data_IF_663406157103
#
_entry.id   IF_663406157103
#
_cell.length_a   1.000
_cell.length_b   1.000
_cell.length_c   1.000
_cell.angle_alpha   90.00
_cell.angle_beta   90.00
_cell.angle_gamma   90.00
#
_symmetry.space_group_name_H-M   'P 1'
#
loop_
_entity.id
_entity.type
_entity.pdbx_description
1 polymer ?
#
# COMPACT_ATOMS: atom_id res chain seq x y z
N UNK A 1 40.14 4.63 7.86
CA UNK A 1 38.97 4.39 8.63
C UNK A 1 38.18 4.76 9.06
N UNK A 2 36.88 4.73 8.83
CA UNK A 2 35.27 5.09 9.03
C UNK A 2 35.31 5.76 10.31
N UNK A 3 34.68 6.66 10.77
CA UNK A 3 34.53 7.29 12.38
C UNK A 3 33.40 6.26 12.72
N UNK A 4 33.43 6.20 13.95
CA UNK A 4 32.95 5.46 14.70
C UNK A 4 30.87 5.89 14.92
N UNK A 5 30.53 7.31 14.42
CA UNK A 5 29.69 7.59 14.03
C UNK A 5 28.75 6.81 12.37
N UNK A 6 30.02 7.01 11.87
CA UNK A 6 29.54 6.57 10.45
C UNK A 6 29.30 5.04 10.54
N UNK A 7 29.73 4.25 11.47
CA UNK A 7 29.71 2.59 11.62
C UNK A 7 27.98 2.60 12.30
N UNK A 8 27.94 3.46 13.34
CA UNK A 8 26.67 3.26 13.76
C UNK A 8 25.24 3.49 13.19
N UNK A 9 25.77 4.76 12.30
CA UNK A 9 24.89 5.27 11.22
C UNK A 9 24.22 3.77 10.21
N UNK A 10 25.79 3.55 9.14
CA UNK A 10 25.23 2.22 8.12
C UNK A 10 24.50 0.78 9.02
N UNK A 11 24.95 0.48 10.39
CA UNK A 11 24.83 -0.09 11.56
C UNK A 11 23.24 -0.14 11.53
N UNK A 12 22.37 0.88 11.64
CA UNK A 12 20.97 1.35 11.81
C UNK A 12 20.60 1.08 10.70
N UNK A 13 20.98 1.73 9.42
CA UNK A 13 20.53 1.34 8.00
C UNK A 13 20.30 -0.14 7.61
N UNK A 14 21.44 -0.85 8.38
CA UNK A 14 21.59 -2.17 8.03
C UNK A 14 20.32 -2.68 8.39
N UNK A 15 19.98 -2.58 9.98
CA UNK A 15 18.43 -2.91 10.64
C UNK A 15 17.44 -2.52 9.65
N UNK A 16 17.38 -1.53 9.81
CA UNK A 16 16.28 -0.69 9.13
C UNK A 16 15.63 -1.09 7.96
N UNK A 17 16.55 -2.63 7.32
CA UNK A 17 15.93 -2.97 5.85
C UNK A 17 14.87 -4.54 6.65
N UNK A 18 15.25 -4.55 7.70
CA UNK A 18 14.26 -5.60 8.52
C UNK A 18 12.64 -4.75 8.73
N UNK A 19 12.08 -5.34 8.13
CA UNK A 19 10.51 -4.60 7.94
C UNK A 19 9.80 -5.48 9.09
N UNK A 20 9.43 -4.32 10.55
CA UNK A 20 8.92 -4.84 11.41
C UNK A 20 7.24 -4.74 11.76
N UNK A 21 7.00 -4.85 12.79
CA UNK A 21 5.23 -4.38 12.89
C UNK A 21 5.70 -2.90 14.14
N UNK A 22 4.70 -2.34 14.09
CA UNK A 22 5.03 -1.29 15.34
C UNK A 22 3.97 -1.52 16.46
N UNK A 23 4.70 -0.99 18.02
CA UNK A 23 3.92 -1.86 18.89
C UNK A 23 3.85 -0.59 20.07
N UNK A 24 2.73 -0.40 20.58
CA UNK A 24 3.36 0.05 22.19
C UNK A 24 3.41 -1.24 23.04
N UNK A 25 3.89 -0.83 23.78
CA UNK A 25 3.85 -1.30 25.47
C UNK A 25 3.39 -0.29 26.67
N UNK A 26 2.76 -0.75 27.01
CA UNK A 26 2.03 -0.20 28.36
C UNK A 26 2.39 -0.84 29.39
N UNK A 27 2.48 -0.53 30.84
CA UNK A 27 2.27 -0.65 32.33
C UNK A 27 1.97 0.46 33.02
N UNK A 28 1.83 0.69 34.50
CA UNK A 28 1.54 0.99 35.90
C UNK A 28 2.99 1.42 36.30
N UNK A 29 3.33 2.99 36.33
CA UNK A 29 4.15 3.33 37.61
C UNK A 29 3.99 2.66 38.98
N UNK A 30 4.95 2.68 39.57
CA UNK A 30 4.70 2.19 41.06
C UNK A 30 3.57 3.46 41.58
N UNK A 31 3.10 4.93 41.30
CA UNK A 31 2.38 5.51 41.98
C UNK A 31 1.32 5.49 41.23
N UNK A 32 0.54 4.13 40.04
CA UNK A 32 -0.72 4.00 39.88
C UNK A 32 -0.59 4.88 38.14
N UNK A 33 0.35 6.20 37.85
CA UNK A 33 0.30 6.49 36.71
C UNK A 33 0.48 5.81 35.41
N UNK A 34 -0.15 5.81 33.87
CA UNK A 34 -0.32 5.03 33.46
C UNK A 34 1.05 5.30 32.11
N UNK A 35 1.87 4.05 31.84
CA UNK A 35 3.30 4.40 31.07
C UNK A 35 2.97 3.89 30.29
N UNK A 36 3.77 4.15 28.74
CA UNK A 36 3.38 3.62 27.51
C UNK A 36 4.49 4.05 26.66
N UNK A 37 5.09 3.20 25.62
CA UNK A 37 6.55 3.02 24.67
C UNK A 37 6.13 2.53 23.52
N UNK A 38 6.56 3.43 22.76
CA UNK A 38 6.29 3.06 21.31
C UNK A 38 7.60 1.70 21.70
N UNK A 39 7.56 0.78 20.71
CA UNK A 39 8.72 -0.25 20.19
C UNK A 39 8.26 -0.67 18.49
N UNK A 40 9.60 -0.85 18.26
CA UNK A 40 9.52 -2.01 16.77
C UNK A 40 10.51 -3.61 17.33
N UNK A 41 10.38 -3.64 17.98
CA UNK A 41 11.33 -4.73 18.49
C UNK A 41 10.73 -6.33 19.43
N UNK A 42 9.06 -5.96 19.45
CA UNK A 42 8.47 -7.06 19.73
C UNK A 42 8.85 -8.09 18.94
N UNK A 43 8.37 -9.39 19.23
CA UNK A 43 8.69 -10.77 18.56
C UNK A 43 8.10 -11.63 19.40
N UNK A 44 7.28 -13.10 18.81
CA UNK A 44 7.02 -13.82 19.25
C UNK A 44 8.18 -14.69 19.77
N UNK A 45 7.98 -15.93 20.78
CA UNK A 45 9.33 -16.66 21.75
C UNK A 45 8.87 -17.92 21.53
N UNK A 46 8.02 -18.45 22.37
CA UNK A 46 7.77 -19.84 22.40
C UNK A 46 5.77 -19.52 22.41
N UNK A 47 5.02 -21.00 21.79
CA UNK A 47 4.00 -21.25 22.36
C UNK A 47 3.19 -21.95 23.27
N UNK A 48 3.99 -22.88 24.15
CA UNK A 48 4.48 -23.49 25.17
C UNK A 48 5.45 -23.49 26.07
N UNK A 49 5.58 -22.92 27.08
CA UNK A 49 4.73 -22.13 27.47
C UNK A 49 4.50 -20.47 26.96
N UNK A 50 3.51 -19.89 26.53
CA UNK A 50 2.97 -18.43 25.63
C UNK A 50 3.85 -17.50 25.57
N UNK A 51 5.61 -17.34 24.98
CA UNK A 51 5.99 -16.31 25.26
C UNK A 51 6.33 -15.40 24.35
N UNK A 52 6.39 -13.77 24.50
CA UNK A 52 6.66 -12.91 23.65
C UNK A 52 8.33 -12.04 24.09
N UNK A 53 8.66 -11.26 23.55
CA UNK A 53 10.10 -10.38 23.72
C UNK A 53 9.57 -9.50 23.01
N UNK A 54 9.97 -7.89 23.89
CA UNK A 54 10.53 -6.80 23.16
C UNK A 54 11.88 -6.08 24.07
N UNK A 55 12.26 -5.31 23.85
CA UNK A 55 13.45 -4.47 24.27
C UNK A 55 13.32 -2.95 24.46
N UNK A 56 13.15 -2.43 25.95
CA UNK A 56 13.18 -1.37 25.88
C UNK A 56 14.69 -0.33 26.61
N UNK A 57 14.62 0.49 25.57
CA UNK A 57 16.01 1.40 25.78
C UNK A 57 16.33 1.70 27.07
N UNK A 58 17.47 1.56 28.07
CA UNK A 58 17.90 1.62 29.43
C UNK A 58 18.28 3.23 29.50
N UNK A 59 17.90 4.02 28.79
CA UNK A 59 17.78 5.45 28.44
C UNK A 59 16.56 6.07 28.91
N UNK A 60 15.50 5.04 28.55
CA UNK A 60 14.38 5.41 28.48
C UNK A 60 13.43 5.68 29.99
N UNK A 61 12.86 7.19 30.15
CA UNK A 61 12.04 7.19 31.40
C UNK A 61 11.27 6.20 31.77
N UNK A 62 10.31 5.67 31.04
CA UNK A 62 9.72 4.44 31.09
C UNK A 62 10.37 3.18 32.03
N UNK A 63 11.57 3.37 31.57
CA UNK A 63 12.46 1.76 32.62
C UNK A 63 11.88 1.58 34.14
N UNK A 64 11.85 2.38 34.74
CA UNK A 64 11.62 2.17 36.21
C UNK A 64 10.71 1.27 36.17
N UNK A 65 9.25 1.88 35.50
CA UNK A 65 7.96 0.94 35.92
C UNK A 65 7.99 -0.07 34.92
N UNK A 66 8.27 -0.62 34.13
CA UNK A 66 8.75 -1.48 33.10
C UNK A 66 8.93 -2.77 33.76
N UNK A 67 10.21 -2.21 34.31
CA UNK A 67 11.24 -3.38 35.16
C UNK A 67 10.37 -3.51 36.90
N UNK A 68 9.94 -2.64 37.41
CA UNK A 68 9.16 -3.29 38.65
C UNK A 68 8.02 -3.48 38.83
N UNK A 69 7.11 -3.37 37.62
CA UNK A 69 5.57 -3.75 37.96
C UNK A 69 4.90 -5.10 37.98
N UNK A 70 6.25 -6.00 37.46
CA UNK A 70 5.88 -7.07 37.13
C UNK A 70 5.11 -7.75 35.70
N UNK A 71 4.58 -6.93 35.23
CA UNK A 71 3.50 -6.89 33.90
C UNK A 71 3.47 -5.91 33.24
N UNK A 72 3.12 -6.60 31.82
CA UNK A 72 3.09 -5.48 30.93
C UNK A 72 1.65 -5.52 29.57
N UNK A 73 1.39 -4.79 29.16
CA UNK A 73 0.10 -5.00 27.82
C UNK A 73 1.40 -4.26 26.59
N UNK A 74 0.93 -5.20 25.66
CA UNK A 74 1.41 -4.92 24.09
C UNK A 74 0.47 -4.61 22.76
N UNK A 75 0.35 -3.56 22.35
CA UNK A 75 -0.17 -3.13 21.48
C UNK A 75 -0.27 -3.29 20.27
N UNK A 76 0.25 -4.30 18.70
CA UNK A 76 -0.06 -4.00 17.93
C UNK A 76 -0.91 -2.89 16.80
N UNK A 77 -0.07 -1.70 16.86
CA UNK A 77 -1.17 -1.06 16.38
C UNK A 77 -1.51 -1.41 14.65
N UNK A 78 -2.43 -0.63 14.30
CA UNK A 78 -3.58 -0.91 13.19
C UNK A 78 -2.34 0.62 12.32
N UNK A 79 -2.87 0.51 10.83
CA UNK A 79 -1.71 1.31 9.82
C UNK A 79 -2.61 2.65 9.88
N UNK A 80 -4.08 3.08 11.18
CA UNK A 80 -4.43 4.58 10.83
C UNK A 80 -4.14 4.57 12.56
N UNK A 81 -3.09 4.77 13.09
CA UNK A 81 -1.99 4.75 14.47
C UNK A 81 -0.90 5.28 14.09
N UNK A 82 -0.67 6.13 12.94
CA UNK A 82 0.15 6.51 12.83
C UNK A 82 1.12 7.45 14.05
N UNK A 83 -0.36 8.21 14.14
CA UNK A 83 -0.36 9.73 15.49
C UNK A 83 -0.22 9.32 16.85
N UNK A 84 -0.69 8.05 16.78
CA UNK A 84 -0.39 7.32 18.42
C UNK A 84 1.09 6.87 18.53
N UNK A 85 1.13 6.17 17.61
CA UNK A 85 2.82 5.71 17.85
C UNK A 85 4.08 6.58 17.71
N UNK A 86 3.40 7.13 17.34
CA UNK A 86 4.30 9.09 16.73
C UNK A 86 4.47 9.88 18.35
N UNK A 87 3.53 9.65 19.04
CA UNK A 87 3.02 10.32 20.28
C UNK A 87 3.62 9.80 21.58
N UNK A 88 3.66 7.98 21.38
CA UNK A 88 4.37 7.20 22.32
C UNK A 88 5.37 7.22 22.62
N UNK A 89 5.92 7.55 21.15
CA UNK A 89 7.49 7.77 20.80
C UNK A 89 8.38 8.74 21.50
N UNK A 90 7.76 9.40 21.61
CA UNK A 90 7.97 11.00 22.41
C UNK A 90 8.76 10.89 23.82
N UNK A 91 9.53 11.31 24.22
CA UNK A 91 9.93 11.79 25.84
C UNK A 91 9.54 12.70 26.25
N UNK A 92 8.89 12.93 28.01
CA UNK A 92 8.21 14.50 28.78
C UNK A 92 7.31 14.95 27.94
N UNK A 93 5.97 13.64 27.38
CA UNK A 93 4.54 14.44 27.40
C UNK A 93 3.68 13.67 28.10
N UNK A 94 2.68 13.73 28.33
CA UNK A 94 1.17 13.32 29.02
C UNK A 94 0.96 12.72 27.42
N UNK A 95 1.42 11.47 27.37
CA UNK A 95 1.06 10.16 26.16
C UNK A 95 -0.21 9.76 26.30
N UNK A 96 -1.09 9.47 27.49
CA UNK A 96 -2.05 9.18 27.52
C UNK A 96 -3.43 10.04 27.33
N UNK A 97 -2.94 11.43 27.39
CA UNK A 97 -4.10 12.51 27.28
C UNK A 97 -5.08 12.26 26.39
N UNK A 98 -6.17 12.24 26.05
CA UNK A 98 -7.15 11.49 25.75
C UNK A 98 -6.95 10.19 24.38
N UNK A 99 -6.82 9.58 25.36
CA UNK A 99 -6.56 8.05 25.02
C UNK A 99 -7.73 7.27 25.58
N UNK A 100 -8.06 6.45 24.82
CA UNK A 100 -8.87 5.95 25.62
C UNK A 100 -8.65 4.60 25.98
N UNK A 101 -8.19 4.13 27.12
CA UNK A 101 -7.74 3.11 27.57
C UNK A 101 -8.80 2.58 28.59
N UNK A 102 -8.74 1.04 28.94
CA UNK A 102 -9.28 0.59 29.97
C UNK A 102 -8.20 -0.28 30.97
N UNK A 103 -8.46 -0.50 32.46
CA UNK A 103 -7.30 -1.75 32.81
C UNK A 103 -7.80 -2.64 32.45
N UNK A 104 -6.57 -3.61 32.17
CA UNK A 104 -6.55 -4.82 32.09
C UNK A 104 -6.51 -5.52 33.38
N UNK A 105 -6.37 -7.12 32.81
CA UNK A 105 -6.53 -8.61 33.63
C UNK A 105 -5.31 -8.18 34.96
N UNK A 106 -3.57 -7.54 34.56
CA UNK A 106 -2.66 -7.62 34.85
C UNK A 106 -2.85 -6.35 36.14
N UNK A 107 -3.25 -5.02 35.34
CA UNK A 107 -3.58 -3.99 35.95
C UNK A 107 -3.15 -2.89 34.94
N UNK A 108 -2.45 -3.54 33.73
CA UNK A 108 -1.61 -2.41 33.13
C UNK A 108 -2.62 -2.07 31.47
N UNK A 109 -2.67 -0.81 31.61
CA UNK A 109 -3.47 -0.18 31.00
C UNK A 109 -3.87 -0.71 29.28
N UNK A 110 -5.01 -1.23 28.74
CA UNK A 110 -5.20 -1.81 27.29
C UNK A 110 -5.96 -0.55 26.97
N UNK A 111 -5.42 0.17 25.98
CA UNK A 111 -5.81 0.88 24.53
C UNK A 111 -7.05 0.25 23.75
N UNK A 112 -8.22 1.20 23.68
CA UNK A 112 -9.41 0.87 22.68
C UNK A 112 -9.21 0.20 21.33
N UNK A 113 -8.15 0.71 20.72
CA UNK A 113 -7.97 0.95 19.47
C UNK A 113 -6.40 -0.13 19.26
N UNK A 114 -6.69 -1.61 18.39
CA UNK A 114 -5.14 -2.04 18.17
C UNK A 114 -5.85 -3.35 16.97
N UNK A 115 -4.52 -3.44 16.28
CA UNK A 115 -4.42 -5.12 15.56
C UNK A 115 -4.59 -6.10 16.14
N UNK A 116 -4.02 -6.72 17.12
CA UNK A 116 -3.63 -7.20 17.94
C UNK A 116 -3.30 -6.55 19.57
N UNK A 117 -3.45 -7.38 20.18
CA UNK A 117 -3.39 -6.77 22.39
C UNK A 117 -2.51 -8.84 22.42
N UNK A 118 -1.72 -8.32 23.52
CA UNK A 118 -1.06 -9.09 24.40
C UNK A 118 -1.01 -8.87 25.95
N UNK A 119 -1.77 -9.30 26.82
CA UNK A 119 -1.29 -8.75 28.11
C UNK A 119 -0.25 -10.42 28.83
N UNK A 120 0.56 -9.89 29.63
CA UNK A 120 1.99 -10.49 29.50
C UNK A 120 2.06 -9.88 31.27
N UNK A 121 2.78 -11.08 31.98
CA UNK A 121 3.34 -11.39 33.14
C UNK A 121 4.78 -11.47 32.45
N UNK A 122 5.22 -10.38 33.46
CA UNK A 122 6.75 -10.44 32.97
C UNK A 122 7.31 -11.68 33.58
N UNK A 123 8.33 -12.63 32.55
CA UNK A 123 8.98 -13.42 33.32
C UNK A 123 10.42 -13.49 33.47
N UNK A 124 11.26 -12.49 32.49
CA UNK A 124 12.41 -12.53 32.28
C UNK A 124 12.89 -11.06 32.02
N UNK A 125 14.04 -10.41 32.66
CA UNK A 125 14.39 -9.64 31.98
C UNK A 125 16.11 -10.08 31.89
N UNK A 126 16.10 -9.32 30.45
CA UNK A 126 18.07 -9.62 30.38
C UNK A 126 18.53 -8.05 30.17
N UNK A 127 20.17 -8.45 29.74
CA UNK A 127 20.88 -7.26 29.96
C UNK A 127 21.19 -7.45 28.21
N UNK A 128 20.45 -6.49 27.83
CA UNK A 128 20.85 -6.85 25.75
C UNK A 128 21.30 -5.27 25.52
N UNK A 129 22.69 -5.03 25.88
CA UNK A 129 23.95 -3.58 25.60
C UNK A 129 23.28 -2.53 26.45
N UNK A 130 22.73 -1.63 24.94
CA UNK A 130 22.07 -0.17 26.06
C UNK A 130 20.45 -0.66 25.78
N UNK A 131 19.81 -1.63 25.56
CA UNK A 131 18.32 -1.78 25.77
C UNK A 131 18.64 -2.95 26.95
N UNK A 132 17.16 -3.07 27.53
CA UNK A 132 16.85 -4.42 28.64
C UNK A 132 16.05 -5.10 27.31
N UNK A 133 16.34 -6.85 27.59
CA UNK A 133 14.99 -7.49 26.38
C UNK A 133 14.30 -7.18 27.87
N UNK A 134 12.80 -7.43 27.52
CA UNK A 134 11.67 -7.88 28.50
C UNK A 134 11.06 -8.77 27.95
N UNK A 135 10.90 -10.47 28.80
CA UNK A 135 10.45 -11.35 28.27
C UNK A 135 9.05 -12.00 29.16
N UNK A 136 8.03 -11.63 28.12
CA UNK A 136 6.46 -11.99 28.77
C UNK A 136 5.80 -12.99 28.58
N UNK A 137 5.11 -13.75 29.82
CA UNK A 137 4.38 -14.95 29.21
C UNK A 137 2.67 -13.97 29.28
N UNK A 138 2.50 -14.80 28.06
CA UNK A 138 0.87 -14.18 27.49
C UNK A 138 -0.36 -14.38 28.64
N UNK A 139 -0.92 -13.89 29.38
CA UNK A 139 -2.36 -14.22 30.09
C UNK A 139 -3.64 -14.31 29.31
N UNK A 140 -3.59 -13.00 28.36
CA UNK A 140 -4.82 -13.35 27.20
C UNK A 140 -4.04 -12.40 26.46
N UNK A 141 -5.23 -12.34 25.11
CA UNK A 141 -4.71 -11.32 23.96
C UNK A 141 -5.98 -11.57 22.90
N UNK A 142 -6.00 -10.98 22.19
CA UNK A 142 -6.91 -10.41 21.09
C UNK A 142 -6.16 -10.16 20.44
N UNK A 143 -7.11 -10.33 18.73
CA UNK A 143 -6.49 -9.85 17.47
C UNK A 143 -7.84 -9.84 16.82
N UNK A 144 -8.05 -8.49 15.51
CA UNK A 144 -8.87 -8.37 15.30
C UNK A 144 -8.58 -8.09 13.53
N UNK A 145 -9.61 -7.87 13.04
CA UNK A 145 -9.45 -8.20 11.45
C UNK A 145 -8.93 -6.70 10.82
N UNK A 146 -7.73 -6.06 11.52
CA UNK A 146 -6.91 -4.69 11.02
C UNK A 146 -5.61 -4.84 10.31
N UNK A 147 -5.58 -3.96 9.57
CA UNK A 147 -4.17 -3.91 8.86
C UNK A 147 -3.02 -3.54 10.01
N UNK A 148 -2.09 -4.07 10.60
CA UNK A 148 -1.23 -3.75 11.11
C UNK A 148 -0.42 -2.48 10.73
N UNK A 149 0.02 -1.55 11.76
CA UNK A 149 1.22 -0.67 10.90
C UNK A 149 2.53 -1.22 10.77
N UNK A 150 3.36 -1.07 10.04
CA UNK A 150 4.84 -1.16 9.62
C UNK A 150 5.57 0.11 9.59
N UNK A 151 7.26 -0.80 9.82
CA UNK A 151 8.00 0.30 9.73
C UNK A 151 9.36 -0.36 8.81
N UNK A 152 9.55 0.62 8.04
CA UNK A 152 10.77 -0.33 7.46
C UNK A 152 11.96 1.05 6.87
N UNK A 153 12.89 0.99 7.14
CA UNK A 153 14.20 2.16 6.81
C UNK A 153 13.62 3.45 7.34
N UNK A 154 13.26 3.47 8.26
CA UNK A 154 12.68 5.33 9.08
C UNK A 154 11.66 5.22 8.70
N UNK A 155 10.79 4.87 7.77
CA UNK A 155 9.66 5.18 7.76
C UNK A 155 8.41 4.09 8.02
N UNK A 156 7.28 5.05 7.99
CA UNK A 156 5.96 3.93 8.02
C UNK A 156 5.49 3.52 6.98
N UNK A 157 4.72 1.83 6.60
CA UNK A 157 4.55 0.87 5.83
C UNK A 157 2.66 0.50 5.75
N UNK A 158 2.63 0.55 4.52
CA UNK A 158 1.50 -0.52 4.97
C UNK A 158 1.93 -1.91 4.26
N UNK A 159 0.83 -2.97 4.72
CA UNK A 159 0.98 -4.04 3.94
C UNK A 159 0.41 -3.97 2.56
N UNK A 160 1.22 -4.38 1.33
CA UNK A 160 0.29 -4.76 0.57
C UNK A 160 0.19 -6.34 0.49
N UNK A 161 -1.07 -6.99 0.56
CA UNK A 161 -1.24 -8.11 0.49
C UNK A 161 -0.91 -8.70 -1.11
N UNK A 162 0.02 -9.53 -1.54
CA UNK A 162 0.12 -10.07 -1.75
C UNK A 162 -1.12 -11.18 -2.78
N UNK A 163 -1.80 -10.86 -3.24
CA UNK A 163 -2.67 -12.11 -3.72
C UNK A 163 -2.15 -13.61 -3.45
N UNK A 164 -2.61 -13.89 -1.82
CA UNK A 164 -2.95 -15.30 -1.88
C UNK A 164 -3.99 -15.73 -2.70
N UNK A 165 -2.91 -16.66 -3.97
CA UNK A 165 -4.24 -17.04 -4.53
C UNK A 165 -5.23 -17.96 -4.10
N UNK A 166 -6.76 -16.92 -4.66
CA UNK A 166 -7.95 -17.59 -3.90
C UNK A 166 -7.91 -18.96 -3.84
N UNK A 167 -8.05 -19.52 -2.78
CA UNK A 167 -7.34 -21.08 -2.20
C UNK A 167 -8.28 -21.78 -3.62
N UNK A 168 -7.21 -21.81 -4.32
CA UNK A 168 -7.16 -23.10 -5.28
C UNK A 168 -8.24 -24.24 -5.74
N UNK A 169 -9.74 -23.86 -5.56
CA UNK A 169 -10.22 -24.52 -5.99
C UNK A 169 -9.31 -25.48 -7.24
N UNK A 170 -8.96 -26.28 -6.83
CA UNK A 170 -8.04 -27.26 -7.81
C UNK A 170 -8.11 -26.88 -9.46
N UNK A 171 -6.76 -25.90 -9.68
CA UNK A 171 -7.35 -25.43 -11.45
C UNK A 171 -6.35 -26.90 -11.69
N UNK A 172 -7.07 -27.35 -12.37
CA UNK A 172 -6.89 -28.77 -12.25
C UNK A 172 -5.75 -28.74 -13.61
N UNK A 173 -4.43 -28.24 -13.17
CA UNK A 173 -2.71 -28.17 -13.29
C UNK A 173 -2.19 -29.68 -14.02
N UNK A 174 -3.00 -30.73 -13.38
CA UNK A 174 -2.64 -32.04 -14.09
C UNK A 174 -3.11 -32.18 -15.06
N UNK A 175 -4.09 -31.69 -15.98
CA UNK A 175 -4.74 -31.25 -17.22
C UNK A 175 -4.37 -30.47 -18.29
N UNK A 176 -3.80 -29.02 -17.68
CA UNK A 176 -3.50 -27.73 -18.38
C UNK A 176 -4.86 -27.20 -18.92
N UNK A 177 -6.57 -27.57 -18.26
CA UNK A 177 -7.41 -27.01 -18.51
C UNK A 177 -7.74 -25.66 -18.27
N UNK A 178 -7.74 -24.79 -18.99
CA UNK A 178 -8.44 -23.30 -19.05
C UNK A 178 -9.28 -23.08 -18.62
N UNK A 179 -9.83 -22.49 -17.56
CA UNK A 179 -11.17 -22.16 -16.61
C UNK A 179 -11.90 -21.07 -17.23
N UNK A 180 -12.73 -20.62 -18.12
CA UNK A 180 -13.47 -19.77 -18.46
C UNK A 180 -14.08 -18.78 -18.01
N UNK A 181 -14.27 -19.22 -16.48
CA UNK A 181 -14.07 -18.38 -15.05
C UNK A 181 -13.15 -17.69 -14.29
N UNK A 182 -12.18 -17.82 -15.13
CA UNK A 182 -10.89 -17.38 -14.50
C UNK A 182 -10.65 -16.07 -14.95
N UNK A 183 -10.70 -14.98 -13.38
CA UNK A 183 -11.23 -13.67 -13.15
C UNK A 183 -10.11 -12.95 -14.28
N UNK A 184 -9.00 -13.42 -14.71
CA UNK A 184 -8.48 -12.54 -15.59
C UNK A 184 -8.45 -12.80 -17.00
N UNK A 185 -8.63 -14.18 -17.27
CA UNK A 185 -9.78 -14.60 -18.28
C UNK A 185 -10.32 -13.46 -18.99
N UNK A 186 -11.71 -13.20 -18.02
CA UNK A 186 -13.07 -12.38 -18.37
C UNK A 186 -12.61 -11.23 -18.33
N UNK A 187 -11.77 -10.40 -17.64
CA UNK A 187 -11.41 -8.86 -17.75
C UNK A 187 -10.98 -9.04 -19.28
N UNK A 188 -9.43 -9.77 -19.79
CA UNK A 188 -8.80 -9.74 -20.73
C UNK A 188 -9.97 -10.30 -21.96
N UNK A 189 -11.06 -10.83 -21.88
CA UNK A 189 -11.31 -11.31 -22.83
C UNK A 189 -12.84 -9.97 -23.14
N UNK A 190 -13.13 -9.28 -21.80
CA UNK A 190 -13.86 -7.87 -22.14
C UNK A 190 -13.65 -7.31 -22.60
N UNK A 191 -11.74 -7.15 -22.19
CA UNK A 191 -10.92 -5.76 -23.00
C UNK A 191 -11.14 -5.94 -24.63
N UNK A 192 -10.73 -7.20 -24.95
CA UNK A 192 -10.49 -7.61 -26.51
C UNK A 192 -11.81 -7.45 -27.29
N UNK A 193 -13.38 -8.02 -26.40
CA UNK A 193 -14.13 -8.01 -27.34
C UNK A 193 -14.95 -6.55 -27.41
N UNK A 194 -14.78 -5.43 -26.27
CA UNK A 194 -15.13 -4.43 -26.37
C UNK A 194 -14.30 -3.07 -26.54
N UNK A 195 -12.89 -3.49 -27.13
CA UNK A 195 -12.02 -3.03 -27.91
C UNK A 195 -12.12 -2.59 -29.34
N UNK A 196 -12.64 -3.84 -29.72
CA UNK A 196 -12.89 -4.24 -31.05
C UNK A 196 -12.84 -3.65 -32.30
N UNK A 197 -14.20 -3.13 -31.77
CA UNK A 197 -14.97 -1.92 -33.04
C UNK A 197 -14.31 -1.09 -32.78
N UNK A 198 -13.73 -0.21 -31.89
CA UNK A 198 -12.43 1.13 -32.10
C UNK A 198 -11.65 0.64 -32.60
N UNK A 199 -10.75 -0.55 -32.68
CA UNK A 199 -9.92 -0.66 -33.32
C UNK A 199 -9.79 -0.78 -34.95
N UNK A 200 -10.92 -1.73 -35.19
CA UNK A 200 -11.65 -1.04 -36.21
C UNK A 200 -11.71 0.31 -37.23
N UNK A 201 -12.81 1.08 -36.61
CA UNK A 201 -13.02 2.18 -36.74
C UNK A 201 -11.40 3.53 -37.07
N UNK A 202 -10.55 2.43 -35.93
CA UNK A 202 -8.96 3.00 -36.60
C UNK A 202 -8.70 3.38 -37.70
N UNK A 203 -8.52 1.46 -37.54
CA UNK A 203 -8.08 1.47 -38.97
C UNK A 203 -8.71 1.75 -40.41
N UNK A 204 -10.18 1.67 -40.50
CA UNK A 204 -10.72 2.87 -41.32
C UNK A 204 -10.32 4.30 -41.49
N UNK A 205 -9.52 4.58 -40.06
CA UNK A 205 -9.05 6.00 -40.06
C UNK A 205 -7.79 6.30 -40.36
N UNK A 206 -6.96 5.25 -41.06
CA UNK A 206 -5.79 5.53 -40.80
C UNK A 206 -4.53 5.45 -39.74
N UNK A 207 -5.49 4.88 -38.77
CA UNK A 207 -4.25 5.32 -37.74
C UNK A 207 -4.55 4.26 -36.80
N UNK A 208 -3.49 4.27 -35.64
CA UNK A 208 -3.15 2.54 -34.85
C UNK A 208 -3.66 2.81 -33.37
N UNK A 209 -3.42 1.98 -32.87
CA UNK A 209 -3.87 1.97 -31.31
C UNK A 209 -3.02 2.56 -30.63
N UNK A 210 -1.63 2.58 -30.80
CA UNK A 210 -0.53 3.28 -30.44
C UNK A 210 -1.14 5.01 -30.56
N UNK A 211 -1.19 4.80 -31.70
CA UNK A 211 -1.88 7.14 -32.17
C UNK A 211 -2.55 7.29 -30.73
N UNK A 212 -3.60 6.63 -31.13
CA UNK A 212 -4.56 6.87 -30.18
C UNK A 212 -4.53 6.89 -29.01
N UNK A 213 -3.78 6.11 -28.15
CA UNK A 213 -3.37 6.28 -26.88
C UNK A 213 -2.71 7.19 -26.76
N UNK A 214 -1.39 7.83 -27.48
CA UNK A 214 -0.87 8.98 -27.76
C UNK A 214 -1.55 10.39 -27.49
N UNK A 215 -2.65 10.03 -28.53
CA UNK A 215 -3.73 11.16 -28.40
C UNK A 215 -3.99 11.59 -27.45
N UNK A 216 -4.93 10.20 -26.20
CA UNK A 216 -5.81 10.57 -25.67
C UNK A 216 -4.81 10.92 -24.30
N UNK A 217 -3.50 10.50 -24.06
CA UNK A 217 -2.74 10.94 -23.16
C UNK A 217 -2.54 12.58 -23.24
N UNK A 218 -2.06 13.19 -24.35
CA UNK A 218 -1.98 14.72 -24.62
C UNK A 218 -3.30 15.50 -24.69
N UNK A 219 -4.16 14.52 -24.84
CA UNK A 219 -5.82 15.44 -24.66
C UNK A 219 -5.97 16.11 -23.01
N UNK A 220 -5.17 14.89 -22.08
CA UNK A 220 -5.38 15.38 -20.66
C UNK A 220 -4.54 16.36 -20.28
N UNK A 221 -3.32 15.94 -20.74
CA UNK A 221 -1.97 16.77 -20.12
C UNK A 221 -0.61 17.01 -21.53
N UNK A 222 -0.96 18.08 -21.68
CA UNK A 222 0.16 18.62 -22.79
C UNK A 222 0.49 20.06 -22.65
N UNK A 223 1.93 20.32 -23.09
CA UNK A 223 2.67 19.50 -23.86
C UNK A 223 3.73 18.51 -22.85
N UNK A 224 3.94 17.43 -23.76
CA UNK A 224 4.72 16.61 -22.49
C UNK A 224 5.62 16.21 -23.71
N UNK A 225 7.10 15.44 -23.04
CA UNK A 225 8.17 14.76 -23.36
C UNK A 225 7.72 13.11 -23.77
N UNK A 226 8.46 12.68 -24.67
CA UNK A 226 8.27 11.40 -25.10
C UNK A 226 8.55 10.30 -23.79
N UNK A 227 9.49 10.50 -23.12
CA UNK A 227 9.51 9.77 -21.57
C UNK A 227 8.23 9.80 -20.99
N UNK A 228 7.49 11.06 -20.58
CA UNK A 228 6.72 11.73 -19.60
C UNK A 228 5.05 10.67 -20.18
N UNK A 229 5.04 10.95 -21.59
CA UNK A 229 3.83 9.72 -22.59
C UNK A 229 4.25 8.50 -21.88
N UNK A 230 4.97 7.96 -22.48
CA UNK A 230 6.04 6.51 -22.34
C UNK A 230 5.23 5.81 -20.32
N UNK A 231 5.76 6.96 -19.90
CA UNK A 231 5.38 6.54 -18.75
C UNK A 231 3.92 6.26 -18.20
N UNK A 232 3.19 6.97 -18.54
CA UNK A 232 1.53 7.54 -18.50
C UNK A 232 1.02 6.27 -19.41
N UNK A 233 1.69 5.33 -20.64
CA UNK A 233 1.22 4.40 -21.24
C UNK A 233 1.86 3.19 -20.74
N UNK A 234 2.48 3.29 -19.90
CA UNK A 234 3.15 1.60 -19.15
C UNK A 234 2.29 0.80 -18.95
N UNK A 235 1.27 0.91 -18.22
CA UNK A 235 0.16 0.25 -17.80
C UNK A 235 -0.10 -0.34 -19.28
N UNK A 236 -0.01 -0.20 -20.91
CA UNK A 236 -0.78 -0.39 -21.69
C UNK A 236 -0.20 -1.23 -22.65
N UNK A 237 1.46 -1.49 -22.13
CA UNK A 237 2.37 -1.93 -22.85
C UNK A 237 2.76 -1.10 -24.62
N UNK A 238 2.26 0.25 -24.42
CA UNK A 238 2.64 1.04 -25.64
C UNK A 238 2.88 1.98 -25.15
N UNK A 239 4.53 2.46 -25.21
CA UNK A 239 5.10 3.40 -24.82
C UNK A 239 5.35 3.43 -26.24
N UNK A 240 5.20 5.04 -26.87
CA UNK A 240 5.76 5.69 -28.23
C UNK A 240 6.98 5.58 -28.16
N UNK A 241 7.72 4.87 -29.46
CA UNK A 241 9.21 5.19 -30.18
C UNK A 241 8.94 6.83 -30.47
N UNK A 242 10.61 7.34 -30.67
CA UNK A 242 10.63 8.15 -31.06
C UNK A 242 10.01 8.48 -32.85
N UNK A 243 10.58 7.31 -33.28
CA UNK A 243 10.03 7.19 -34.62
C UNK A 243 8.43 7.38 -34.86
N UNK A 244 7.44 6.73 -34.08
CA UNK A 244 5.92 7.17 -34.11
C UNK A 244 5.67 8.38 -33.45
N UNK A 245 6.20 9.03 -32.89
CA UNK A 245 6.26 10.72 -32.86
C UNK A 245 6.57 11.17 -33.97
N UNK A 246 7.53 11.11 -34.56
CA UNK A 246 8.09 11.53 -35.57
C UNK A 246 7.08 11.59 -37.11
N UNK A 247 6.43 10.33 -37.08
CA UNK A 247 5.86 10.30 -38.27
C UNK A 247 4.03 10.81 -37.48
N UNK A 248 3.53 10.57 -36.24
CA UNK A 248 2.45 11.45 -35.87
C UNK A 248 2.49 12.90 -35.96
N UNK A 249 4.01 13.36 -35.82
CA UNK A 249 4.25 15.11 -36.28
C UNK A 249 4.27 15.07 -37.88
N UNK A 250 4.73 14.06 -38.63
CA UNK A 250 4.09 14.66 -40.09
C UNK A 250 3.18 14.56 -40.79
N UNK A 251 2.19 13.42 -40.12
CA UNK A 251 0.86 13.26 -40.49
C UNK A 251 -0.10 14.68 -40.17
N UNK A 252 0.57 15.31 -39.47
CA UNK A 252 0.23 16.94 -38.34
C UNK A 252 -0.54 16.31 -37.18
N UNK A 253 -0.91 15.08 -36.59
CA UNK A 253 -1.45 14.69 -35.76
C UNK A 253 -1.02 15.56 -34.31
N UNK A 254 0.37 15.68 -34.44
CA UNK A 254 1.16 15.91 -33.26
C UNK A 254 1.90 17.63 -33.75
N UNK A 255 1.86 18.11 -32.86
CA UNK A 255 2.91 19.61 -32.94
C UNK A 255 4.25 19.32 -31.66
N UNK A 256 5.77 19.34 -32.43
CA UNK A 256 6.79 19.47 -31.50
C UNK A 256 7.46 20.70 -31.25
N UNK A 257 7.43 21.49 -29.87
CA UNK A 257 8.61 21.93 -29.60
C UNK A 257 9.43 21.77 -28.44
N UNK A 258 10.46 22.51 -28.42
CA UNK A 258 11.92 21.83 -27.75
C UNK A 258 11.74 20.15 -26.96
N UNK A 259 11.04 19.63 -27.94
CA UNK A 259 11.47 17.87 -27.80
C UNK A 259 10.26 17.34 -27.07
N UNK A 260 9.05 18.86 -26.90
CA UNK A 260 7.43 18.39 -26.13
C UNK A 260 6.63 18.46 -27.18
N UNK A 261 5.97 17.44 -27.22
CA UNK A 261 4.56 17.27 -27.78
C UNK A 261 3.47 17.81 -27.62
N UNK A 262 2.22 18.58 -28.36
CA UNK A 262 0.99 18.73 -28.13
C UNK A 262 0.25 18.20 -29.52
N UNK A 263 -0.92 17.98 -29.11
CA UNK A 263 -1.98 17.90 -29.98
C UNK A 263 -1.76 18.94 -31.07
N UNK A 264 -2.04 18.76 -32.34
CA UNK A 264 -2.08 19.46 -33.59
C UNK A 264 -3.45 19.59 -33.53
N UNK A 265 -4.73 20.58 -34.42
CA UNK A 265 -5.93 20.63 -35.02
C UNK A 265 -6.54 19.10 -35.59
N UNK A 266 -5.57 18.45 -36.33
CA UNK A 266 -6.10 17.31 -37.05
C UNK A 266 -5.86 15.98 -35.93
N UNK A 267 -5.13 16.12 -35.09
CA UNK A 267 -4.92 14.84 -34.06
C UNK A 267 -5.58 15.13 -32.80
N UNK A 268 -6.70 15.86 -32.48
CA UNK A 268 -7.34 16.41 -31.77
C UNK A 268 -8.64 16.11 -32.35
N UNK A 269 -9.02 16.68 -33.66
CA UNK A 269 -10.31 15.95 -34.68
C UNK A 269 -10.22 14.65 -34.39
N UNK A 270 -9.02 13.51 -34.67
CA UNK A 270 -9.22 11.89 -34.94
C UNK A 270 -9.74 11.84 -33.41
N UNK A 271 -8.88 12.26 -32.36
CA UNK A 271 -9.22 11.66 -31.02
C UNK A 271 -10.53 12.20 -30.86
N UNK A 272 -11.39 13.22 -30.55
CA UNK A 272 -12.61 13.43 -30.55
C UNK A 272 -13.48 12.52 -31.27
N UNK A 273 -13.11 12.00 -32.59
CA UNK A 273 -14.41 11.28 -33.28
C UNK A 273 -13.65 10.02 -33.30
N UNK A 274 -12.91 9.37 -32.76
CA UNK A 274 -13.08 8.15 -32.07
C UNK A 274 -13.35 8.20 -30.73
N UNK A 275 -12.82 8.82 -29.57
CA UNK A 275 -13.73 9.06 -29.06
C UNK A 275 -15.05 9.31 -28.22
N UNK A 276 -15.69 9.73 -29.47
CA UNK A 276 -17.21 9.65 -29.38
C UNK A 276 -17.77 8.08 -29.61
N UNK A 277 -17.11 7.90 -30.66
CA UNK A 277 -17.53 6.39 -31.34
C UNK A 277 -17.24 5.40 -29.76
N UNK A 278 -16.40 5.59 -29.24
CA UNK A 278 -16.35 4.73 -28.13
C UNK A 278 -17.33 5.06 -27.03
N UNK A 279 -17.57 6.10 -26.90
CA UNK A 279 -18.31 6.81 -25.97
C UNK A 279 -20.45 6.01 -26.17
N UNK A 280 -20.51 6.18 -27.91
CA UNK A 280 -21.69 5.37 -28.44
C UNK A 280 -21.72 3.99 -28.18
N UNK A 281 -20.40 3.56 -28.18
CA UNK A 281 -20.43 1.88 -28.01
C UNK A 281 -20.13 1.82 -26.65
N UNK A 282 -19.99 2.31 -25.43
CA UNK A 282 -20.32 2.16 -23.78
C UNK A 282 -21.39 2.21 -23.79
N UNK A 283 -22.12 3.73 -24.46
CA UNK A 283 -23.78 3.59 -24.25
C UNK A 283 -24.69 2.82 -24.49
N UNK A 284 -24.32 2.35 -25.59
CA UNK A 284 -25.23 1.37 -25.71
C UNK A 284 -24.99 -0.20 -25.18
N UNK A 285 -23.98 -0.34 -24.47
CA UNK A 285 -23.66 -1.74 -23.79
C UNK A 285 -24.30 -1.27 -22.42
N UNK A 286 -24.28 -0.13 -22.23
CA UNK A 286 -24.50 0.37 -20.80
C UNK A 286 -25.94 -0.07 -20.42
N UNK A 287 -26.89 0.07 -21.61
CA UNK A 287 -28.43 0.02 -21.81
C UNK A 287 -29.08 -1.37 -21.48
N UNK A 288 -27.91 -2.53 -21.12
CA UNK A 288 -27.78 -3.92 -21.33
C UNK A 288 -27.82 -4.13 -19.00
N UNK A 289 -27.98 -3.07 -18.38
CA UNK A 289 -27.47 -3.49 -17.16
C UNK A 289 -28.37 -2.08 -16.70
N UNK A 290 -28.45 -2.01 -15.07
CA UNK A 290 -29.03 -1.59 -14.22
C UNK A 290 -27.77 -0.35 -14.07
N UNK A 291 -28.31 0.94 -13.84
CA UNK A 291 -27.70 1.50 -12.70
C UNK A 291 -26.72 1.42 -11.89
N UNK A 292 -26.98 0.22 -10.77
CA UNK A 292 -26.11 -0.12 -9.72
C UNK A 292 -25.15 -1.69 -9.98
N UNK A 293 -25.64 -2.17 -10.85
CA UNK A 293 -24.42 -3.20 -11.64
C UNK A 293 -23.51 -2.47 -12.57
N UNK A 294 -23.96 -1.26 -13.40
CA UNK A 294 -22.29 -0.52 -13.70
C UNK A 294 -21.93 0.30 -12.56
N UNK A 295 -22.42 0.62 -11.60
CA UNK A 295 -21.82 1.20 -10.53
C UNK A 295 -20.85 0.18 -9.88
N UNK A 296 -21.19 -0.67 -9.73
CA UNK A 296 -20.79 -1.98 -9.01
C UNK A 296 -19.37 -2.33 -9.47
N UNK A 297 -19.67 -1.95 -10.99
CA UNK A 297 -18.90 -3.03 -12.08
C UNK A 297 -17.25 -2.07 -11.92
N UNK A 298 -17.80 -0.80 -12.16
CA UNK A 298 -16.58 0.62 -11.88
C UNK A 298 -16.45 0.47 -10.81
N UNK A 299 -16.75 0.56 -9.52
CA UNK A 299 -15.92 0.11 -8.40
C UNK A 299 -14.75 -1.49 -8.10
N UNK A 300 -15.39 -2.48 -8.58
CA UNK A 300 -14.76 -3.31 -8.63
C UNK A 300 -12.99 -3.13 -9.63
N UNK A 301 -13.49 -2.94 -10.85
CA UNK A 301 -12.44 -2.59 -11.74
C UNK A 301 -11.70 -1.64 -11.03
N UNK A 302 -11.83 -0.42 -10.88
CA UNK A 302 -11.08 0.86 -9.67
C UNK A 302 -10.20 -0.44 -8.57
N UNK A 303 -10.67 -0.51 -8.07
CA UNK A 303 -10.51 -1.84 -6.96
C UNK A 303 -8.92 -3.26 -7.85
N UNK A 304 -9.46 -3.59 -8.50
CA UNK A 304 -8.31 -4.05 -9.13
C UNK A 304 -7.54 -3.31 -9.89
N UNK A 305 -7.72 -2.48 -10.54
CA UNK A 305 -6.47 -1.50 -10.91
C UNK A 305 -5.16 -1.04 -9.52
N UNK A 306 -6.32 -0.05 -8.73
CA UNK A 306 -5.20 -0.35 -7.39
C UNK A 306 -4.77 -1.30 -6.93
N UNK A 307 -5.40 -2.41 -6.81
CA UNK A 307 -4.67 -3.51 -6.06
C UNK A 307 -3.60 -3.96 -7.15
N UNK A 308 -3.66 -4.26 -8.06
CA UNK A 308 -2.74 -4.76 -9.31
C UNK A 308 -1.07 -3.75 -9.51
N UNK A 309 -0.90 -2.58 -8.70
CA UNK A 309 -0.08 -1.62 -8.68
C UNK A 309 0.40 -1.09 -9.77
N UNK A 310 -0.17 -0.75 -10.93
CA UNK A 310 0.31 -0.56 -12.34
C UNK A 310 0.50 1.25 -11.19
N UNK A 311 1.74 2.30 -11.44
CA UNK A 311 2.05 3.09 -11.56
C UNK A 311 1.04 3.99 -12.10
N UNK A 312 0.55 4.36 -12.43
CA UNK A 312 -0.75 5.01 -13.12
C UNK A 312 -0.22 6.54 -12.31
N UNK A 313 0.21 7.83 -13.18
CA UNK A 313 0.28 9.11 -12.93
C UNK A 313 -1.23 9.01 -12.18
N UNK A 314 -1.35 10.18 -11.27
CA UNK A 314 -2.55 10.43 -10.65
C UNK A 314 -3.25 11.33 -11.40
N UNK A 315 -2.96 12.23 -12.32
CA UNK A 315 -3.74 12.80 -13.04
C UNK A 315 -5.25 11.66 -13.97
N UNK A 316 -4.99 10.24 -13.65
CA UNK A 316 -5.99 9.51 -14.47
C UNK A 316 -7.07 8.99 -12.91
N UNK A 317 -6.75 9.35 -12.06
CA UNK A 317 -7.57 8.99 -10.42
C UNK A 317 -8.66 9.98 -10.39
N UNK A 318 -8.63 11.78 -11.06
CA UNK A 318 -9.66 12.18 -10.82
C UNK A 318 -10.61 12.64 -11.75
N UNK A 319 -11.21 11.55 -12.85
CA UNK A 319 -11.87 11.83 -13.55
C UNK A 319 -13.17 11.40 -13.06
#
# INVERSE_FOLDING_TARGET
MSRPEDVQRAFRDALGSFATGVTIATTLAPDGEPVGVTASSFNSVSLDPPLVLWSLAKSSHSRPAFCESGHFAVHVLSAAQEELSNRFARSGEDKFSGVDWKEGQLGSPVLSQYAARFECRTRHQYEGGDHIIMVGEVVDFEARDEAPLLFHSGSYAERRPRPRGAGAESVDTEHGRFSDDFLFYLISRAHFQTSRPTREKLAELGSSMEEYLTLAVLSMEAPLDQQAIGQRLVHTGHAPSRRLLDLMTRKKLLTEQDESYDLAEAGRKLFVETLSFGKALEADLANHFTPAELAETKRVLRRIIDLSGADVPIGWREG
#
